data_IF_388033105494
#
_entry.id   IF_388033105494
#
_cell.length_a   1.000
_cell.length_b   1.000
_cell.length_c   1.000
_cell.angle_alpha   90.00
_cell.angle_beta   90.00
_cell.angle_gamma   90.00
#
_symmetry.space_group_name_H-M   'P 1'
#
loop_
_entity.id
_entity.type
_entity.pdbx_description
1 polymer ?
#
# COMPACT_ATOMS: atom_id res chain seq x y z
N UNK A 1 -9.60 -17.45 -12.03
CA UNK A 1 -10.10 -17.20 -10.92
C UNK A 1 -9.57 -15.84 -10.48
N UNK A 2 -10.45 -14.29 -10.57
CA UNK A 2 -9.45 -13.00 -10.25
C UNK A 2 -9.30 -12.99 -9.22
N UNK A 3 -7.96 -12.99 -8.31
CA UNK A 3 -7.66 -12.61 -7.69
C UNK A 3 -8.13 -10.95 -7.34
N UNK A 4 -9.18 -10.60 -6.98
CA UNK A 4 -9.80 -8.91 -6.38
C UNK A 4 -10.05 -9.17 -5.36
N UNK A 5 -8.43 -8.73 -4.80
CA UNK A 5 -8.73 -8.30 -3.42
C UNK A 5 -7.87 -7.09 -2.50
N UNK A 6 -7.41 -5.88 -3.72
CA UNK A 6 -6.52 -5.11 -3.20
C UNK A 6 -7.07 -4.06 -1.86
N UNK A 7 -6.10 -3.69 -1.34
CA UNK A 7 -6.84 -2.78 0.22
C UNK A 7 -6.42 -1.48 -0.49
N UNK A 8 -6.93 -0.81 -0.61
CA UNK A 8 -6.78 0.91 0.16
C UNK A 8 -6.26 1.40 1.48
N UNK A 9 -5.49 2.19 2.20
CA UNK A 9 -5.42 2.72 3.18
C UNK A 9 -4.86 3.92 3.16
N UNK A 10 -6.46 4.68 3.48
CA UNK A 10 -6.59 6.19 3.50
C UNK A 10 -6.36 7.08 5.10
N UNK A 11 -6.02 7.90 5.11
CA UNK A 11 -6.00 8.31 6.32
C UNK A 11 -7.56 9.04 6.72
N UNK A 12 -7.66 9.11 8.31
CA UNK A 12 -9.01 9.95 9.03
C UNK A 12 -8.73 10.75 8.40
N UNK A 13 -10.03 11.77 8.76
CA UNK A 13 -10.16 13.18 7.69
C UNK A 13 -9.21 14.53 8.61
N UNK A 14 -8.50 14.84 8.05
CA UNK A 14 -7.50 15.23 8.09
C UNK A 14 -7.49 16.57 9.45
N UNK A 15 -6.65 15.99 10.09
CA UNK A 15 -6.19 16.33 11.17
C UNK A 15 -4.84 17.05 11.00
N UNK A 16 -4.71 17.99 10.75
CA UNK A 16 -3.30 18.64 10.48
C UNK A 16 -1.79 18.23 11.00
N UNK A 17 -1.91 17.34 11.24
CA UNK A 17 -0.56 16.29 12.19
C UNK A 17 -0.36 15.30 11.65
N UNK A 18 -1.18 14.45 10.20
CA UNK A 18 -0.92 12.88 9.93
C UNK A 18 -1.18 13.24 8.09
N UNK A 19 -0.14 13.95 7.92
CA UNK A 19 -0.16 14.19 6.27
C UNK A 19 -0.09 12.61 5.24
N UNK A 20 -0.96 12.69 4.64
CA UNK A 20 -1.09 11.51 3.48
C UNK A 20 0.62 11.37 3.08
N UNK A 21 1.13 12.09 2.70
CA UNK A 21 2.38 11.99 1.88
C UNK A 21 3.37 11.34 3.12
N UNK A 22 3.63 11.99 3.75
CA UNK A 22 4.60 12.04 4.93
C UNK A 22 4.59 10.26 5.62
N UNK A 23 3.31 9.80 5.94
CA UNK A 23 3.11 8.65 6.49
C UNK A 23 3.29 7.50 5.61
N UNK A 24 2.90 8.02 4.65
CA UNK A 24 3.07 6.99 3.32
C UNK A 24 4.53 6.57 2.82
N UNK A 25 5.37 7.86 2.61
CA UNK A 25 6.63 8.00 2.43
C UNK A 25 7.01 7.07 3.56
N UNK A 26 6.96 7.43 4.69
CA UNK A 26 7.89 6.52 5.53
C UNK A 26 8.10 4.73 5.50
N UNK A 27 6.43 4.87 5.32
CA UNK A 27 5.77 3.40 5.52
C UNK A 27 6.71 2.43 4.02
N UNK A 28 6.53 3.22 3.12
CA UNK A 28 7.14 2.47 2.02
C UNK A 28 8.69 2.85 2.01
N UNK A 29 9.29 3.56 2.92
CA UNK A 29 10.95 3.40 3.14
C UNK A 29 11.39 2.52 3.53
N UNK A 30 10.42 2.10 5.00
CA UNK A 30 10.65 1.34 5.94
C UNK A 30 10.70 -0.23 5.31
N UNK A 31 9.66 -0.78 4.07
CA UNK A 31 9.39 -1.27 3.23
C UNK A 31 10.24 -1.71 1.80
N UNK A 32 11.14 -0.88 1.79
CA UNK A 32 11.95 -0.70 1.07
C UNK A 32 13.11 -1.61 0.96
N UNK A 33 13.54 -2.12 0.04
CA UNK A 33 15.20 -3.07 -0.51
C UNK A 33 15.58 -2.61 -1.42
N UNK A 34 17.01 -3.17 -1.07
CA UNK A 34 17.93 -2.39 -2.22
C UNK A 34 17.63 -4.15 -2.68
N UNK A 35 18.21 -3.58 -4.37
CA UNK A 35 18.13 -4.74 -5.33
C UNK A 35 19.87 -4.83 -5.76
N UNK A 36 20.09 -5.30 -6.65
CA UNK A 36 21.52 -5.07 -7.47
C UNK A 36 22.28 -4.45 -7.93
N UNK A 37 21.43 -3.70 -8.07
CA UNK A 37 21.63 -1.88 -7.93
C UNK A 37 21.67 -0.89 -6.68
N UNK A 38 22.34 0.05 -6.74
CA UNK A 38 21.79 0.79 -5.70
C UNK A 38 21.02 1.56 -5.53
N UNK A 39 19.75 1.23 -6.27
CA UNK A 39 18.30 1.59 -6.20
C UNK A 39 17.72 1.77 -5.14
N UNK A 40 17.21 2.17 -4.17
CA UNK A 40 16.23 1.83 -3.25
C UNK A 40 15.10 1.36 -3.77
N UNK A 41 14.33 0.39 -3.81
CA UNK A 41 12.89 -0.24 -3.98
C UNK A 41 11.96 -0.35 -2.84
N UNK A 42 10.34 0.26 -3.78
CA UNK A 42 9.84 -0.03 -2.41
C UNK A 42 9.12 -1.43 -3.00
N UNK A 43 8.60 -2.07 -1.83
CA UNK A 43 8.15 -3.15 -2.58
C UNK A 43 6.87 -3.18 -3.66
N UNK A 44 6.78 -4.42 -3.98
CA UNK A 44 6.35 -4.07 -6.00
C UNK A 44 4.61 -4.74 -5.01
N UNK A 45 4.04 -4.89 -3.97
CA UNK A 45 2.87 -4.98 -3.85
C UNK A 45 2.20 -3.80 -2.90
N UNK A 46 3.13 -2.52 -2.28
CA UNK A 46 2.76 -1.37 -1.43
C UNK A 46 3.36 -0.09 -1.96
N UNK A 47 2.36 0.78 -3.03
CA UNK A 47 2.87 1.63 -3.19
C UNK A 47 1.90 2.90 -3.41
N UNK A 48 2.07 4.14 -2.99
CA UNK A 48 1.59 5.59 -3.43
C UNK A 48 0.80 5.36 -4.50
N UNK A 49 -0.47 5.83 -4.10
CA UNK A 49 -1.29 6.05 -5.34
C UNK A 49 -2.20 6.87 -5.12
N UNK A 50 -3.11 8.00 -6.14
CA UNK A 50 -4.31 8.75 -6.16
C UNK A 50 -5.02 7.97 -6.77
N UNK A 51 -6.33 7.83 -5.52
CA UNK A 51 -7.40 7.42 -5.54
C UNK A 51 -8.25 8.29 -5.29
N UNK A 52 -9.73 9.00 -6.04
CA UNK A 52 -10.93 9.74 -5.78
C UNK A 52 -9.97 11.20 -5.56
N UNK A 53 -9.08 11.60 -6.49
CA UNK A 53 -8.38 13.21 -5.94
C UNK A 53 -7.62 13.12 -4.78
N UNK A 54 -7.46 12.16 -3.74
CA UNK A 54 -6.67 12.18 -2.97
C UNK A 54 -5.36 10.73 -2.25
N UNK A 55 -4.33 11.02 -1.99
CA UNK A 55 -3.25 10.57 -1.88
C UNK A 55 -3.03 9.25 -0.79
N UNK A 56 -3.11 8.35 -1.52
CA UNK A 56 -3.38 6.66 -0.48
C UNK A 56 -2.73 5.81 -1.32
N UNK A 57 -2.37 4.49 0.19
CA UNK A 57 -1.58 3.70 -0.06
C UNK A 57 -2.31 2.68 -0.61
N UNK A 58 -1.82 2.02 -1.51
CA UNK A 58 -2.33 0.78 -1.81
C UNK A 58 -1.48 -0.55 -2.07
N UNK A 59 -2.24 -1.22 -1.23
CA UNK A 59 -1.76 -2.75 -0.67
C UNK A 59 -2.20 -3.68 -1.79
N UNK A 60 -1.71 -4.68 -2.49
CA UNK A 60 -1.72 -5.84 -2.56
C UNK A 60 -2.28 -7.10 -2.24
N UNK A 61 -3.48 -8.14 -2.81
CA UNK A 61 -3.93 -8.79 -2.04
C UNK A 61 -2.79 -9.76 -2.20
N UNK A 62 -2.19 -10.19 -3.12
CA UNK A 62 -1.57 -11.54 -3.39
C UNK A 62 -0.55 -11.47 -2.46
N UNK A 63 0.11 -10.12 -1.45
CA UNK A 63 1.19 -10.06 -0.15
C UNK A 63 0.63 -11.08 0.64
N UNK A 64 -0.41 -10.93 1.22
CA UNK A 64 -0.96 -12.23 1.73
C UNK A 64 -0.61 -13.40 1.75
N UNK A 65 -0.47 -13.67 0.58
CA UNK A 65 0.15 -15.18 0.53
C UNK A 65 1.81 -15.24 0.20
N UNK A 66 2.13 -14.20 -0.71
CA UNK A 66 3.69 -14.53 -1.26
C UNK A 66 4.41 -13.76 -0.06
N UNK A 67 4.06 -12.93 0.74
CA UNK A 67 5.54 -11.95 2.06
C UNK A 67 3.97 -11.74 3.20
N UNK A 68 3.71 -12.26 3.31
CA UNK A 68 2.78 -12.62 4.51
C UNK A 68 3.07 -10.98 6.11
N UNK A 69 4.77 -11.20 5.65
CA UNK A 69 5.07 -10.20 6.67
C UNK A 69 4.54 -9.19 6.58
N UNK A 70 5.27 -8.46 4.83
CA UNK A 70 4.97 -7.50 4.74
C UNK A 70 3.34 -6.90 4.71
N UNK A 71 2.59 -7.77 4.45
CA UNK A 71 1.16 -7.38 4.81
C UNK A 71 0.73 -7.33 5.62
N UNK A 72 0.88 -7.70 7.22
CA UNK A 72 0.45 -8.21 8.67
C UNK A 72 1.26 -6.79 8.71
N UNK A 73 2.80 -6.26 8.47
CA UNK A 73 2.97 -5.33 8.91
C UNK A 73 2.24 -3.60 8.46
N UNK A 74 1.63 -4.35 7.06
CA UNK A 74 0.92 -2.66 6.95
C UNK A 74 -0.40 -2.63 7.45
N UNK A 75 -1.22 -4.04 7.65
CA UNK A 75 -2.52 -4.26 8.32
C UNK A 75 -2.67 -3.32 9.67
N UNK A 76 -0.92 -4.01 10.37
CA UNK A 76 -1.21 -3.87 11.99
C UNK A 76 -0.99 -2.09 12.17
N UNK A 77 -0.31 -1.60 10.92
CA UNK A 77 -0.15 -0.02 10.85
C UNK A 77 -1.28 0.72 10.57
N UNK A 78 -1.77 0.35 9.62
CA UNK A 78 -3.40 0.72 9.64
C UNK A 78 -3.80 1.12 10.50
N UNK A 79 -4.16 -0.16 11.20
CA UNK A 79 -5.55 -0.45 12.74
C UNK A 79 -4.84 0.42 13.91
N UNK A 80 -3.19 0.64 14.02
CA UNK A 80 -2.61 1.51 14.97
C UNK A 80 -3.07 3.18 14.60
N UNK A 81 -3.03 3.35 13.52
CA UNK A 81 -3.46 4.66 13.42
C UNK A 81 -4.57 4.99 12.80
N UNK A 82 -5.57 3.69 13.12
CA UNK A 82 -7.06 3.67 12.68
C UNK A 82 -7.20 4.43 11.51
N UNK A 83 -6.21 4.17 10.37
CA UNK A 83 -6.79 4.63 8.91
C UNK A 83 -8.10 3.77 8.17
N UNK A 84 -8.67 4.85 7.34
CA UNK A 84 -9.76 4.19 6.83
C UNK A 84 -9.64 3.16 5.62
N UNK A 85 -9.85 1.76 5.86
CA UNK A 85 -8.92 0.78 4.57
C UNK A 85 -10.40 0.57 3.45
N UNK A 86 -9.84 0.74 2.27
CA UNK A 86 -11.18 0.50 1.25
C UNK A 86 -10.65 -0.79 0.41
N UNK A 87 -11.97 -1.46 -0.16
CA UNK A 87 -11.47 -2.64 -1.42
C UNK A 87 -11.05 -1.92 -2.69
N UNK A 88 -10.11 -1.55 -3.16
CA UNK A 88 -9.95 -1.26 -4.62
C UNK A 88 -10.62 -2.44 -5.51
N UNK A 89 -11.66 -1.52 -6.29
CA UNK A 89 -12.44 -2.06 -7.32
C UNK A 89 -12.22 -2.13 -8.88
N UNK A 90 -10.71 -1.74 -8.94
CA UNK A 90 -10.31 -1.61 -10.23
C UNK A 90 -9.89 -3.14 -10.42
N UNK A 91 -9.37 -3.42 -12.02
CA UNK A 91 -9.76 -4.65 -12.56
C UNK A 91 -9.37 -4.38 -13.66
N UNK A 92 -8.65 -5.79 -14.55
CA UNK A 92 -7.92 -5.71 -15.31
C UNK A 92 -6.51 -4.98 -15.04
N UNK A 93 -6.24 -3.99 -16.27
CA UNK A 93 -4.76 -3.73 -16.34
C UNK A 93 -4.51 -2.63 -15.48
N UNK A 94 -5.63 -2.03 -15.16
CA UNK A 94 -5.45 -1.26 -13.93
C UNK A 94 -5.52 -1.61 -12.40
N UNK A 95 -5.82 -2.60 -12.27
CA UNK A 95 -5.27 -3.01 -10.95
C UNK A 95 -3.81 -3.54 -10.82
N UNK A 96 -3.47 -3.23 -9.53
CA UNK A 96 -1.88 -3.70 -9.19
C UNK A 96 -1.33 -5.33 -9.77
N UNK A 97 -0.63 -5.60 -10.72
CA UNK A 97 -0.29 -6.90 -11.26
C UNK A 97 0.51 -7.56 -10.17
N UNK A 98 0.58 -8.80 -10.21
CA UNK A 98 1.70 -9.86 -9.88
C UNK A 98 2.34 -9.32 -10.17
N UNK A 99 4.01 -9.38 -9.72
CA UNK A 99 5.29 -9.44 -11.07
C UNK A 99 5.22 -10.92 -11.05
N UNK A 100 5.79 -11.38 -12.82
CA UNK A 100 5.97 -12.39 -13.33
C UNK A 100 6.84 -13.10 -12.50
#
# INVERSE_FOLDING_TARGET
MYEENQVFTSTLEANDQFEPTVWIENLVSILASFLADPRLRYSQGVQPNVVDGEICLVVAAWLESTDRATYDHVMAFAQSNQLKTKLDRRSGERAMQKPA
#
